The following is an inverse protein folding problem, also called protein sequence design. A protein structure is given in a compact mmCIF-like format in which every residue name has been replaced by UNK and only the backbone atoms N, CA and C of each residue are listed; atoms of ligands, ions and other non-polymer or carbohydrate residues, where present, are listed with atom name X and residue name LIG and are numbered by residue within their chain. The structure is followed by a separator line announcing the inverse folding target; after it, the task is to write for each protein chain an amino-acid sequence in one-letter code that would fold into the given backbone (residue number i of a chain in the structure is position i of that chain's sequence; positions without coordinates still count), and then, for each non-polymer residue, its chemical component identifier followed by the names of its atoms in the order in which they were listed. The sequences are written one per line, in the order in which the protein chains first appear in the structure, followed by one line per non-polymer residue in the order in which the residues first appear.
data_IF_010784278946
#
_entry.id   IF_010784278946
#
_cell.length_a   1.000
_cell.length_b   1.000
_cell.length_c   1.000
_cell.angle_alpha   90.00
_cell.angle_beta   90.00
_cell.angle_gamma   90.00
#
_symmetry.space_group_name_H-M   'P 1'
#
loop_
_entity.id
_entity.type
_entity.pdbx_description
1 polymer ?
#
# COMPACT_ATOMS: atom_id res chain seq x y z
N UNK A 1 -14.03 -18.13 15.76
CA UNK A 1 -12.63 -17.82 15.27
C UNK A 1 -12.05 -18.11 16.89
N UNK A 2 -11.49 -19.50 16.79
CA UNK A 2 -10.51 -20.15 18.02
C UNK A 2 -9.18 -18.85 17.45
N UNK A 3 -8.97 -17.99 18.63
CA UNK A 3 -7.77 -17.24 18.40
C UNK A 3 -6.64 -18.69 19.15
N UNK A 4 -5.71 -19.16 18.01
CA UNK A 4 -4.75 -19.91 18.13
C UNK A 4 -3.92 -19.22 18.93
N UNK A 5 -3.74 -19.52 20.37
CA UNK A 5 -3.10 -18.97 21.34
C UNK A 5 -1.34 -19.56 21.19
N UNK A 6 -0.61 -18.69 20.89
CA UNK A 6 0.73 -19.49 21.15
C UNK A 6 0.84 -19.37 22.81
N UNK A 7 1.29 -20.14 23.02
CA UNK A 7 1.86 -21.14 24.28
C UNK A 7 3.34 -20.55 25.00
N UNK A 8 4.08 -20.57 23.63
CA UNK A 8 5.54 -20.42 23.93
C UNK A 8 6.64 -21.08 22.55
N UNK A 9 7.74 -20.75 22.66
CA UNK A 9 8.86 -21.54 21.74
C UNK A 9 10.04 -22.31 22.23
N UNK A 10 10.36 -22.46 21.20
CA UNK A 10 11.54 -23.42 21.47
C UNK A 10 12.79 -23.12 20.60
N UNK A 11 13.76 -22.32 21.36
CA UNK A 11 15.23 -22.29 20.42
C UNK A 11 16.37 -22.23 20.88
N UNK A 12 17.44 -23.02 20.23
CA UNK A 12 18.66 -23.27 20.75
C UNK A 12 19.42 -21.68 21.03
N UNK A 13 18.98 -20.56 20.56
CA UNK A 13 19.50 -19.15 20.47
C UNK A 13 18.37 -18.45 21.03
N UNK A 14 18.32 -18.57 22.23
CA UNK A 14 16.33 -17.83 22.39
C UNK A 14 16.70 -15.89 23.08
N UNK A 15 18.19 -15.69 23.11
CA UNK A 15 18.78 -14.33 23.14
C UNK A 15 18.50 -13.44 21.96
N UNK A 16 18.55 -13.80 20.77
CA UNK A 16 18.63 -13.69 19.61
C UNK A 16 17.05 -13.11 18.70
N UNK A 17 15.81 -14.15 19.24
CA UNK A 17 14.61 -14.30 18.93
C UNK A 17 13.89 -13.22 19.35
N UNK A 18 13.55 -12.02 18.24
CA UNK A 18 12.44 -10.80 18.39
C UNK A 18 11.42 -11.68 19.28
N UNK A 19 11.09 -13.16 19.33
CA UNK A 19 9.57 -13.51 20.14
C UNK A 19 9.52 -13.34 21.11
N UNK A 20 11.08 -13.72 21.67
CA UNK A 20 11.47 -13.72 23.03
C UNK A 20 11.01 -12.12 23.90
N UNK A 21 10.45 -11.46 23.44
CA UNK A 21 9.66 -10.67 24.59
C UNK A 21 8.34 -10.41 24.92
N UNK A 22 7.79 -11.30 24.01
CA UNK A 22 6.40 -11.56 24.04
C UNK A 22 5.78 -12.89 24.54
N UNK A 23 6.94 -14.20 24.22
CA UNK A 23 6.40 -15.49 24.68
C UNK A 23 7.85 -16.13 25.73
N UNK A 24 7.36 -17.00 26.37
CA UNK A 24 8.68 -18.04 26.96
C UNK A 24 8.81 -18.82 26.42
N UNK A 25 10.54 -19.09 26.30
CA UNK A 25 11.26 -20.21 26.19
C UNK A 25 10.74 -21.22 26.69
N UNK A 26 10.50 -22.90 25.40
CA UNK A 26 10.02 -23.48 26.39
C UNK A 26 11.47 -24.86 26.96
N UNK A 27 12.36 -24.04 26.12
CA UNK A 27 13.26 -25.12 25.83
C UNK A 27 14.49 -24.68 24.54
N UNK A 28 15.18 -25.91 24.16
CA UNK A 28 16.14 -26.49 22.81
C UNK A 28 15.28 -27.08 22.07
N UNK A 29 15.91 -27.14 20.63
CA UNK A 29 15.26 -27.81 19.57
C UNK A 29 15.02 -29.12 20.30
N UNK A 30 16.55 -29.87 20.97
CA UNK A 30 16.26 -31.20 21.35
C UNK A 30 15.06 -31.48 21.85
N UNK A 31 14.74 -30.94 22.73
CA UNK A 31 13.39 -31.00 24.05
C UNK A 31 12.09 -30.84 23.49
N UNK A 32 11.79 -30.51 22.39
CA UNK A 32 10.82 -29.80 21.54
C UNK A 32 9.48 -31.20 21.85
N UNK A 33 10.48 -32.55 21.61
CA UNK A 33 9.16 -33.57 21.51
C UNK A 33 8.46 -33.76 23.50
N UNK A 34 9.43 -33.61 23.81
CA UNK A 34 9.14 -33.38 25.88
C UNK A 34 8.13 -32.52 26.12
N UNK A 35 8.44 -31.05 25.52
CA UNK A 35 7.67 -29.76 25.38
C UNK A 35 6.31 -30.19 24.95
N UNK A 36 6.00 -30.59 23.92
CA UNK A 36 5.10 -31.45 23.05
C UNK A 36 3.94 -32.42 24.09
N UNK A 37 4.79 -32.87 24.47
CA UNK A 37 4.00 -34.11 25.68
C UNK A 37 3.60 -33.57 26.89
N UNK A 38 4.67 -32.33 27.71
CA UNK A 38 4.10 -31.70 28.67
C UNK A 38 3.16 -30.73 28.87
N UNK A 39 2.84 -29.74 27.50
CA UNK A 39 2.24 -28.73 27.10
C UNK A 39 0.95 -29.21 26.55
N UNK A 40 0.70 -30.28 25.69
CA UNK A 40 -0.27 -30.56 25.32
C UNK A 40 -0.88 -30.22 23.98
N UNK A 41 0.14 -29.15 23.40
CA UNK A 41 0.10 -28.52 22.23
C UNK A 41 -0.64 -29.42 20.89
N UNK A 42 -1.47 -29.07 19.82
CA UNK A 42 -2.07 -29.69 19.14
C UNK A 42 -1.89 -29.52 17.33
N UNK A 43 -0.83 -28.11 17.55
CA UNK A 43 -0.22 -27.23 16.56
C UNK A 43 1.33 -27.22 16.67
N UNK A 44 2.32 -27.09 15.79
CA UNK A 44 3.45 -26.24 15.94
C UNK A 44 3.61 -25.87 14.37
N UNK A 45 4.32 -25.02 14.83
CA UNK A 45 4.82 -23.69 13.63
C UNK A 45 6.20 -24.17 13.74
N UNK A 46 6.79 -24.36 12.62
CA UNK A 46 8.58 -24.89 12.50
C UNK A 46 9.03 -23.55 11.23
N UNK A 47 9.55 -22.33 12.17
CA UNK A 47 10.30 -20.70 12.00
C UNK A 47 11.42 -21.55 12.03
N UNK A 48 12.57 -22.10 11.19
CA UNK A 48 14.15 -22.71 11.47
C UNK A 48 14.49 -22.39 10.05
N UNK A 49 14.96 -20.99 9.45
CA UNK A 49 15.56 -20.39 8.44
C UNK A 49 17.26 -21.13 8.58
N UNK A 50 17.58 -21.48 7.78
CA UNK A 50 18.86 -22.48 7.85
C UNK A 50 18.72 -23.74 8.46
N UNK A 51 17.25 -24.66 7.97
CA UNK A 51 17.80 -26.01 8.65
C UNK A 51 17.95 -26.67 7.32
N UNK A 52 18.85 -27.12 7.58
CA UNK A 52 18.90 -28.66 5.87
C UNK A 52 17.84 -29.16 5.42
N UNK A 53 17.33 -29.35 4.45
CA UNK A 53 15.86 -29.83 4.05
C UNK A 53 15.99 -31.74 4.84
N UNK A 54 17.14 -32.46 4.74
CA UNK A 54 17.01 -33.87 5.71
C UNK A 54 16.77 -33.45 7.47
N UNK A 55 17.30 -32.33 7.59
CA UNK A 55 17.09 -32.24 8.99
C UNK A 55 15.57 -31.74 9.44
N UNK A 56 15.14 -31.10 8.76
CA UNK A 56 13.72 -30.51 8.59
C UNK A 56 12.51 -32.00 8.26
N UNK A 57 12.59 -32.60 7.25
CA UNK A 57 12.01 -33.36 6.78
C UNK A 57 11.52 -34.39 7.80
N UNK A 58 12.60 -34.72 8.72
CA UNK A 58 12.98 -35.85 9.86
C UNK A 58 12.18 -35.07 10.54
N UNK A 59 12.41 -33.86 11.24
CA UNK A 59 11.54 -32.78 12.14
C UNK A 59 10.27 -33.21 11.67
N UNK A 60 10.03 -32.77 11.24
CA UNK A 60 8.24 -32.83 10.59
C UNK A 60 7.71 -34.15 10.75
N UNK A 61 8.69 -35.56 10.20
CA UNK A 61 7.82 -36.74 10.18
C UNK A 61 7.95 -37.29 11.65
N UNK A 62 8.83 -36.56 12.53
CA UNK A 62 8.82 -36.97 14.15
C UNK A 62 7.93 -36.53 14.50
N UNK A 63 7.04 -34.62 14.56
CA UNK A 63 6.16 -33.96 14.91
C UNK A 63 5.26 -34.67 14.58
N UNK A 64 4.68 -34.69 13.37
CA UNK A 64 3.54 -35.42 12.68
C UNK A 64 2.74 -36.42 13.68
N UNK A 65 3.92 -37.82 14.56
CA UNK A 65 3.01 -38.26 15.01
C UNK A 65 2.88 -38.18 16.97
N UNK A 66 3.34 -36.91 17.28
CA UNK A 66 2.78 -36.40 18.73
C UNK A 66 1.94 -34.77 18.33
N UNK A 67 1.81 -34.46 17.48
CA UNK A 67 0.97 -33.20 17.35
C UNK A 67 -0.33 -33.28 16.04
N UNK A 68 -1.38 -32.83 16.19
CA UNK A 68 -2.42 -33.24 14.72
C UNK A 68 -2.40 -32.56 13.75
N UNK A 69 -1.01 -31.02 13.52
CA UNK A 69 -1.05 -29.88 12.75
C UNK A 69 0.56 -30.00 12.83
N UNK A 70 1.13 -29.60 11.76
CA UNK A 70 3.20 -29.39 11.55
C UNK A 70 2.56 -28.71 10.43
N UNK A 71 3.05 -27.26 10.76
CA UNK A 71 2.98 -26.11 9.51
C UNK A 71 4.63 -25.90 9.86
N UNK A 72 5.36 -25.31 8.51
CA UNK A 72 6.48 -24.80 8.47
C UNK A 72 6.63 -23.71 7.31
N UNK A 73 7.26 -22.33 7.64
CA UNK A 73 7.52 -21.55 6.96
C UNK A 73 8.82 -21.65 5.95
N UNK A 74 8.31 -21.66 5.09
CA UNK A 74 9.70 -22.16 4.18
C UNK A 74 10.38 -20.46 3.48
N UNK A 75 11.74 -20.54 3.54
CA UNK A 75 12.24 -19.37 3.41
C UNK A 75 12.23 -18.70 1.86
N UNK A 76 10.79 -18.09 1.79
CA UNK A 76 10.28 -17.11 0.34
C UNK A 76 10.87 -15.42 0.23
N UNK A 77 12.24 -15.17 0.73
CA UNK A 77 13.02 -13.65 0.59
C UNK A 77 12.51 -13.05 -1.21
N UNK A 78 12.21 -12.16 -0.44
CA UNK A 78 11.12 -11.28 -2.12
C UNK A 78 10.30 -11.97 -2.93
N UNK A 79 9.95 -13.68 -2.69
CA UNK A 79 8.49 -13.88 -3.54
C UNK A 79 7.48 -13.11 -2.54
N UNK A 80 6.13 -12.69 -3.85
CA UNK A 80 5.03 -12.31 -2.59
C UNK A 80 4.12 -13.25 -2.36
N UNK A 81 4.31 -13.19 -1.09
CA UNK A 81 3.28 -14.11 -0.33
C UNK A 81 2.32 -14.84 -0.42
N UNK A 82 1.54 -13.36 -0.36
CA UNK A 82 0.02 -13.52 -0.60
C UNK A 82 -0.34 -14.15 -2.39
N UNK A 83 -0.96 -15.24 -2.46
CA UNK A 83 -2.11 -15.65 -3.32
C UNK A 83 -0.22 -16.93 -3.95
N UNK A 84 -0.01 -17.42 -2.97
CA UNK A 84 0.95 -19.17 -2.99
C UNK A 84 -0.58 -19.59 -3.13
N UNK A 85 -0.39 -20.54 -3.69
CA UNK A 85 -0.95 -22.16 -3.90
C UNK A 85 0.04 -23.06 -3.83
N UNK A 86 0.23 -23.65 -2.80
CA UNK A 86 1.50 -25.01 -2.77
C UNK A 86 0.42 -25.93 -3.40
N UNK A 87 0.70 -27.19 -4.18
CA UNK A 87 0.91 -28.01 -4.93
C UNK A 87 1.73 -29.57 -4.94
N UNK A 88 1.11 -30.41 -3.95
CA UNK A 88 2.19 -31.54 -4.07
C UNK A 88 2.36 -31.94 -5.13
N UNK A 89 3.14 -32.95 -5.92
CA UNK A 89 3.40 -33.67 -6.93
C UNK A 89 4.03 -34.93 -6.86
N UNK A 90 2.74 -36.09 -5.94
CA UNK A 90 3.45 -37.15 -5.47
C UNK A 90 4.43 -37.86 -5.95
N UNK A 91 4.25 -37.67 -7.77
CA UNK A 91 4.97 -38.36 -8.26
C UNK A 91 6.55 -38.40 -8.22
N UNK A 92 7.11 -37.20 -8.33
CA UNK A 92 8.14 -36.43 -7.63
C UNK A 92 8.36 -35.89 -6.60
N UNK A 93 7.91 -36.47 -5.42
CA UNK A 93 7.79 -35.70 -4.04
C UNK A 93 8.78 -33.92 -4.30
N UNK A 94 8.03 -33.19 -5.03
CA UNK A 94 8.00 -31.98 -4.89
C UNK A 94 6.86 -30.79 -4.61
N UNK A 95 7.11 -30.25 -3.90
CA UNK A 95 5.91 -28.55 -4.06
C UNK A 95 6.32 -27.76 -4.49
N UNK A 96 5.00 -27.70 -5.46
CA UNK A 96 5.00 -26.53 -6.58
C UNK A 96 4.58 -25.33 -5.86
N UNK A 97 5.11 -24.44 -5.75
CA UNK A 97 4.35 -23.53 -5.31
C UNK A 97 4.21 -22.17 -6.21
N UNK A 98 2.89 -21.86 -6.44
CA UNK A 98 2.45 -21.03 -8.14
C UNK A 98 2.39 -19.67 -7.33
N UNK A 99 2.84 -18.95 -7.40
CA UNK A 99 2.62 -17.15 -7.53
C UNK A 99 1.86 -16.98 -8.46
N UNK A 100 1.07 -16.01 -7.79
CA UNK A 100 -0.23 -15.62 -9.05
C UNK A 100 -0.06 -13.96 -8.67
N UNK A 101 -0.33 -13.54 -10.06
CA UNK A 101 -0.19 -12.09 -10.26
C UNK A 101 -1.70 -11.79 -10.88
N UNK A 102 -2.85 -11.21 -10.10
CA UNK A 102 -3.96 -10.75 -9.71
C UNK A 102 -4.59 -10.05 -11.40
N UNK A 103 -3.35 -9.06 -11.28
CA UNK A 103 -3.90 -7.65 -12.29
C UNK A 103 -3.61 -8.13 -13.62
N UNK A 104 -2.34 -9.12 -13.53
CA UNK A 104 -2.23 -9.41 -14.71
C UNK A 104 -2.64 -10.28 -15.47
N UNK A 105 -3.89 -10.66 -14.98
CA UNK A 105 -5.31 -11.40 -15.47
C UNK A 105 -6.14 -10.45 -16.28
N UNK A 106 -6.80 -10.31 -17.79
CA UNK A 106 -7.12 -9.88 -18.48
C UNK A 106 -8.70 -9.45 -17.79
N UNK A 107 -9.31 -10.93 -17.48
CA UNK A 107 -10.55 -10.58 -16.40
C UNK A 107 -10.56 -9.73 -15.53
N UNK A 108 -9.61 -9.58 -14.57
CA UNK A 108 -9.54 -9.32 -13.43
C UNK A 108 -9.63 -7.67 -13.67
N UNK A 109 -8.48 -7.21 -14.95
CA UNK A 109 -8.70 -5.89 -15.29
C UNK A 109 -10.10 -5.36 -16.09
N UNK A 110 -10.72 -6.13 -16.43
CA UNK A 110 -12.10 -5.96 -17.37
C UNK A 110 -13.36 -5.64 -15.57
N UNK A 111 -13.02 -6.56 -15.00
CA UNK A 111 -13.68 -6.31 -13.96
C UNK A 111 -13.85 -5.33 -13.19
N UNK A 112 -12.37 -4.88 -12.89
CA UNK A 112 -11.91 -3.63 -12.03
C UNK A 112 -12.49 -2.48 -12.33
N UNK A 113 -12.12 -2.16 -13.98
CA UNK A 113 -12.54 -1.29 -14.88
C UNK A 113 -13.90 -0.80 -14.28
N UNK A 114 -15.00 -1.95 -14.78
CA UNK A 114 -16.48 -1.79 -14.69
C UNK A 114 -16.71 -1.47 -13.24
N UNK A 115 -15.99 -1.93 -12.13
CA UNK A 115 -16.14 -1.68 -10.80
C UNK A 115 -16.18 -0.14 -10.60
N UNK A 116 -14.59 0.77 -11.07
CA UNK A 116 -13.79 1.49 -11.25
C UNK A 116 -15.37 2.85 -11.97
N UNK A 117 -15.73 2.22 -12.84
CA UNK A 117 -16.57 3.26 -13.67
C UNK A 117 -17.93 3.07 -12.73
N UNK A 118 -18.11 2.02 -12.40
CA UNK A 118 -19.83 2.06 -11.49
C UNK A 118 -19.73 3.04 -10.49
N UNK A 119 -18.73 2.94 -10.05
CA UNK A 119 -18.55 3.39 -8.49
C UNK A 119 -18.31 4.87 -8.63
N UNK A 120 -17.57 5.27 -9.54
CA UNK A 120 -17.23 6.84 -10.24
C UNK A 120 -18.54 6.87 -10.26
N UNK A 121 -19.72 6.91 -10.99
CA UNK A 121 -20.52 7.32 -11.28
C UNK A 121 -21.38 7.50 -10.43
N UNK A 122 -21.65 6.85 -9.97
CA UNK A 122 -22.90 6.61 -8.36
C UNK A 122 -22.12 7.59 -7.23
N UNK A 123 -20.61 7.54 -7.32
CA UNK A 123 -20.05 8.21 -6.12
C UNK A 123 -19.92 9.60 -7.11
N UNK A 124 -19.80 10.14 -7.79
CA UNK A 124 -19.82 11.34 -8.56
C UNK A 124 -20.83 12.01 -8.48
N UNK A 125 -22.05 11.22 -8.87
CA UNK A 125 -23.45 11.83 -9.11
C UNK A 125 -23.59 12.09 -7.47
N UNK A 126 -23.58 11.32 -6.41
CA UNK A 126 -23.61 12.31 -5.19
C UNK A 126 -22.76 13.09 -4.80
N UNK A 127 -21.59 13.18 -5.02
CA UNK A 127 -20.53 14.30 -4.32
C UNK A 127 -20.74 15.97 -5.45
N UNK A 128 -21.44 15.54 -7.33
CA UNK A 128 -21.43 16.83 -7.78
C UNK A 128 -22.07 17.86 -6.99
N UNK A 129 -23.04 17.83 -6.28
CA UNK A 129 -23.67 19.47 -5.42
C UNK A 129 -21.98 20.09 -4.66
N UNK A 130 -21.30 18.80 -4.36
CA UNK A 130 -20.32 19.85 -3.44
C UNK A 130 -19.11 20.24 -4.04
N UNK A 131 -19.04 19.52 -5.52
CA UNK A 131 -17.82 20.14 -6.67
C UNK A 131 -17.93 21.48 -7.36
N UNK A 132 -18.81 21.25 -7.12
CA UNK A 132 -20.04 22.45 -7.93
C UNK A 132 -19.71 24.24 -6.53
N UNK A 133 -20.23 23.50 -5.73
CA UNK A 133 -19.92 24.49 -4.38
C UNK A 133 -18.11 24.98 -4.07
N UNK A 134 -17.50 23.64 -4.14
CA UNK A 134 -15.92 24.37 -3.99
C UNK A 134 -15.31 24.82 -5.17
N UNK A 135 -16.18 24.86 -6.26
CA UNK A 135 -15.48 24.98 -7.41
C UNK A 135 -15.87 26.47 -7.54
N UNK A 136 -17.38 26.98 -7.00
CA UNK A 136 -17.70 28.39 -6.71
C UNK A 136 -16.59 29.13 -5.74
N UNK A 137 -16.31 28.36 -4.56
CA UNK A 137 -15.80 29.18 -3.60
C UNK A 137 -14.15 29.40 -4.41
N UNK A 138 -13.38 28.68 -4.88
CA UNK A 138 -12.08 28.68 -5.67
C UNK A 138 -11.83 29.49 -6.34
N UNK A 139 -13.38 29.70 -7.71
CA UNK A 139 -13.10 30.58 -7.93
C UNK A 139 -13.38 32.36 -7.31
N UNK A 140 -14.52 32.54 -6.28
CA UNK A 140 -14.47 33.38 -5.52
C UNK A 140 -13.00 33.92 -4.75
N UNK A 141 -12.63 33.55 -4.38
CA UNK A 141 -11.40 32.84 -3.71
C UNK A 141 -10.33 33.73 -4.25
N UNK A 142 -9.97 32.74 -5.24
CA UNK A 142 -8.93 33.32 -6.82
C UNK A 142 -9.52 33.49 -8.11
N UNK A 143 -9.88 34.47 -9.07
CA UNK A 143 -10.34 34.27 -9.91
C UNK A 143 -9.13 33.67 -10.99
N UNK A 144 -9.68 32.63 -11.78
CA UNK A 144 -9.00 31.64 -13.11
C UNK A 144 -9.46 30.49 -12.72
N UNK A 145 -8.27 29.61 -13.90
CA UNK A 145 -8.64 28.06 -14.12
C UNK A 145 -9.25 27.45 -12.60
N UNK A 146 -10.10 26.75 -13.07
CA UNK A 146 -10.45 25.83 -10.78
C UNK A 146 -9.93 24.94 -11.44
N UNK A 147 -9.59 24.14 -11.87
CA UNK A 147 -8.90 22.84 -12.38
C UNK A 147 -7.49 22.62 -13.15
N UNK A 148 -6.35 22.22 -12.51
CA UNK A 148 -5.00 22.39 -12.98
C UNK A 148 -4.75 21.06 -12.75
N UNK A 149 -4.02 20.54 -14.02
CA UNK A 149 -3.37 19.06 -14.55
C UNK A 149 -1.90 18.88 -13.99
N UNK A 150 -1.48 18.11 -13.11
CA UNK A 150 -0.16 17.63 -13.17
C UNK A 150 0.29 16.93 -13.98
N UNK A 151 1.16 16.88 -14.99
CA UNK A 151 1.99 15.65 -15.25
C UNK A 151 2.15 14.59 -13.86
N UNK A 152 1.41 13.42 -14.50
CA UNK A 152 2.14 12.38 -13.65
C UNK A 152 2.40 10.89 -14.92
N UNK A 153 3.08 9.95 -14.43
CA UNK A 153 3.21 8.68 -14.93
C UNK A 153 2.21 7.86 -14.18
N UNK A 154 1.70 7.24 -15.70
CA UNK A 154 0.57 6.57 -15.04
C UNK A 154 0.50 4.68 -15.98
N UNK A 155 -0.09 4.06 -16.13
CA UNK A 155 -0.10 2.97 -16.85
C UNK A 155 0.71 2.57 -17.73
N UNK A 156 1.64 1.37 -18.31
CA UNK A 156 2.24 1.58 -19.54
C UNK A 156 3.75 2.42 -19.30
N UNK A 157 3.91 3.16 -18.22
CA UNK A 157 5.15 4.23 -18.40
C UNK A 157 4.15 5.64 -19.21
N UNK A 158 2.94 5.87 -19.47
CA UNK A 158 2.64 6.74 -20.28
C UNK A 158 2.12 7.94 -19.28
N UNK A 159 2.51 9.19 -19.45
CA UNK A 159 2.36 10.40 -18.94
C UNK A 159 0.61 10.78 -19.02
N UNK A 160 0.07 11.63 -18.10
CA UNK A 160 -1.41 11.33 -18.59
C UNK A 160 -1.52 13.14 -17.07
N UNK A 161 -2.23 14.18 -17.56
CA UNK A 161 -2.52 15.20 -16.23
C UNK A 161 -3.39 14.65 -15.63
N UNK A 162 -2.40 14.92 -14.12
CA UNK A 162 -3.82 14.19 -12.80
C UNK A 162 -4.35 15.75 -12.32
N UNK A 163 -5.81 15.57 -12.58
CA UNK A 163 -6.38 16.97 -12.43
C UNK A 163 -6.76 17.09 -10.47
N UNK A 164 -6.20 18.26 -10.30
CA UNK A 164 -6.83 18.98 -9.26
C UNK A 164 -7.20 20.02 -9.37
N UNK A 165 -8.03 19.85 -7.71
CA UNK A 165 -8.84 21.49 -8.10
C UNK A 165 -7.19 22.54 -7.58
N UNK A 166 -7.81 23.50 -8.30
CA UNK A 166 -6.59 24.43 -8.18
C UNK A 166 -6.77 25.14 -6.54
N UNK A 167 -5.61 25.02 -5.57
CA UNK A 167 -4.98 25.25 -4.05
C UNK A 167 -4.37 26.47 -4.05
N UNK A 168 -3.80 26.73 -4.97
CA UNK A 168 -2.48 27.80 -5.09
C UNK A 168 -3.25 28.98 -5.93
N UNK A 169 -2.69 30.17 -5.78
CA UNK A 169 -2.50 31.32 -6.49
C UNK A 169 -2.12 31.18 -7.83
N UNK A 170 -2.41 31.41 -9.07
CA UNK A 170 -2.70 31.58 -10.20
C UNK A 170 -0.86 31.99 -10.89
N UNK A 171 -0.24 32.59 -10.65
CA UNK A 171 0.85 33.07 -10.72
C UNK A 171 2.14 32.97 -9.65
N UNK A 172 2.12 30.92 -8.90
CA UNK A 172 2.26 30.54 -7.38
C UNK A 172 3.44 30.04 -8.26
N UNK A 173 4.07 30.37 -8.76
CA UNK A 173 5.54 30.04 -9.52
C UNK A 173 6.35 31.33 -9.55
N UNK A 174 5.83 32.66 -10.15
CA UNK A 174 6.49 33.78 -9.47
C UNK A 174 6.45 34.14 -8.12
N UNK A 175 5.22 33.68 -7.23
CA UNK A 175 5.52 33.65 -6.16
C UNK A 175 5.95 33.28 -5.58
N UNK A 176 6.74 32.21 -5.71
CA UNK A 176 7.55 31.47 -5.02
C UNK A 176 8.82 32.04 -5.11
N UNK A 177 9.06 32.67 -6.04
CA UNK A 177 10.72 32.98 -6.59
C UNK A 177 10.85 34.22 -5.87
N UNK A 178 9.95 35.31 -5.85
CA UNK A 178 10.18 36.85 -5.00
C UNK A 178 10.00 35.98 -3.61
N UNK A 179 9.28 34.89 -2.62
CA UNK A 179 8.91 35.06 -1.59
C UNK A 179 10.25 34.23 -1.01
N UNK A 180 10.82 32.76 -1.83
CA UNK A 180 12.40 32.92 -1.53
C UNK A 180 13.42 33.72 -1.34
N UNK A 181 13.40 34.67 -2.69
CA UNK A 181 14.62 35.90 -2.50
C UNK A 181 14.27 36.63 -1.13
N UNK A 182 13.38 37.00 -0.84
CA UNK A 182 13.02 37.99 0.53
C UNK A 182 13.61 36.97 1.59
N UNK A 183 13.15 35.66 1.94
CA UNK A 183 13.08 34.61 3.03
C UNK A 183 14.45 33.73 3.18
N UNK A 184 15.36 33.97 3.56
CA UNK A 184 16.14 32.72 3.64
C UNK A 184 16.37 31.65 4.12
N UNK A 185 15.61 31.90 5.47
CA UNK A 185 14.81 30.47 5.96
C UNK A 185 13.96 29.68 5.29
N UNK A 186 13.19 30.52 4.18
CA UNK A 186 12.13 29.41 3.63
C UNK A 186 13.10 28.92 2.65
N UNK A 187 13.90 29.54 1.98
CA UNK A 187 14.88 29.22 0.74
C UNK A 187 15.44 28.16 1.27
N UNK A 188 16.26 27.83 2.53
CA UNK A 188 16.62 26.41 2.98
C UNK A 188 15.99 25.49 3.19
N UNK A 189 14.52 25.75 3.80
CA UNK A 189 13.68 25.01 3.92
C UNK A 189 13.18 24.08 2.38
N UNK A 190 12.84 25.34 1.26
CA UNK A 190 13.00 24.66 0.52
C UNK A 190 13.74 24.07 -0.76
N UNK A 191 15.03 24.31 -0.83
CA UNK A 191 16.12 23.62 -1.01
C UNK A 191 16.10 22.04 -0.35
N UNK A 192 15.80 21.72 0.97
CA UNK A 192 15.95 20.79 1.58
C UNK A 192 14.61 20.12 1.27
N UNK A 193 13.42 20.10 1.17
CA UNK A 193 12.29 19.51 1.28
C UNK A 193 11.24 19.56 0.23
N UNK A 194 11.73 20.59 -0.88
CA UNK A 194 10.74 21.11 -1.89
C UNK A 194 9.31 21.60 -0.86
N UNK A 195 9.43 21.57 -0.30
CA UNK A 195 7.69 22.28 0.60
C UNK A 195 8.26 23.02 1.58
N UNK A 196 7.07 23.83 1.63
CA UNK A 196 7.13 24.85 2.57
C UNK A 196 5.99 24.82 3.57
N UNK A 197 6.36 25.05 4.98
CA UNK A 197 5.40 24.82 5.84
C UNK A 197 4.04 25.73 5.90
N UNK A 198 4.39 26.98 5.79
CA UNK A 198 3.52 28.22 5.69
C UNK A 198 3.60 28.54 3.89
N UNK A 199 3.41 27.44 3.35
CA UNK A 199 3.48 27.78 1.78
C UNK A 199 2.94 29.44 1.36
N UNK A 200 3.25 30.79 0.85
CA UNK A 200 2.05 32.05 0.93
C UNK A 200 1.32 31.50 -0.66
N UNK A 201 1.63 31.10 -1.41
CA UNK A 201 0.85 30.40 -2.74
C UNK A 201 -0.21 29.67 -2.30
N UNK A 202 -0.80 29.14 -1.01
CA UNK A 202 -1.83 28.53 -0.69
C UNK A 202 -2.75 29.47 -0.43
N UNK A 203 -3.92 29.55 -1.44
CA UNK A 203 -4.86 30.13 -0.94
C UNK A 203 -5.57 29.99 0.74
N UNK A 204 -6.29 30.51 0.73
CA UNK A 204 -7.31 30.16 2.10
C UNK A 204 -8.31 28.77 1.76
N UNK A 205 -9.13 28.98 0.63
CA UNK A 205 -9.86 27.92 -0.03
C UNK A 205 -8.99 26.67 0.15
N UNK A 206 -7.84 26.84 -0.42
CA UNK A 206 -6.84 25.97 -0.91
C UNK A 206 -5.97 25.27 0.21
N UNK A 207 -5.70 26.05 1.40
CA UNK A 207 -5.68 25.40 2.84
C UNK A 207 -6.72 24.26 3.38
N UNK A 208 -8.08 24.73 2.81
CA UNK A 208 -9.50 23.83 3.44
C UNK A 208 -9.16 22.42 2.73
N UNK A 209 -9.06 23.17 1.31
CA UNK A 209 -9.35 22.05 0.25
C UNK A 209 -7.92 20.77 0.62
N UNK A 210 -6.73 20.99 0.69
CA UNK A 210 -5.84 20.26 1.29
C UNK A 210 -6.02 19.14 2.06
N UNK A 211 -6.19 19.98 3.08
CA UNK A 211 -6.54 19.83 4.74
C UNK A 211 -7.36 18.38 4.73
N UNK A 212 -8.87 18.38 3.66
CA UNK A 212 -9.51 17.33 3.33
C UNK A 212 -9.55 16.67 2.77
N UNK A 213 -8.31 16.59 1.26
CA UNK A 213 -7.62 15.93 -0.08
C UNK A 213 -9.10 16.45 -0.77
N UNK A 214 -10.34 16.96 -0.76
CA UNK A 214 -10.91 17.84 -1.44
C UNK A 214 -10.56 18.28 -3.17
N UNK A 215 -9.35 18.88 -3.15
CA UNK A 215 -8.61 18.58 -3.75
C UNK A 215 -8.24 18.14 -4.73
N UNK A 216 -8.42 17.20 -4.61
CA UNK A 216 -7.78 15.34 -5.26
C UNK A 216 -9.44 15.15 -6.33
N UNK A 217 -10.69 15.22 -5.97
CA UNK A 217 -11.95 14.60 -6.13
C UNK A 217 -11.87 15.16 -8.30
N UNK A 218 -11.40 16.31 -8.64
CA UNK A 218 -11.56 16.28 -10.82
C UNK A 218 -10.56 14.70 -10.70
N UNK A 219 -9.76 14.25 -10.03
CA UNK A 219 -9.27 12.73 -10.52
C UNK A 219 -10.15 11.86 -11.40
N UNK A 220 -11.64 11.80 -10.63
CA UNK A 220 -12.62 11.48 -10.80
C UNK A 220 -12.98 11.40 -11.65
N UNK A 221 -12.44 12.02 -12.83
CA UNK A 221 -12.55 12.08 -14.59
C UNK A 221 -11.67 11.45 -14.71
N UNK A 222 -10.05 11.55 -14.09
CA UNK A 222 -9.36 10.45 -14.95
C UNK A 222 -9.16 9.39 -14.73
N UNK A 223 -10.16 8.82 -13.31
CA UNK A 223 -11.13 7.38 -13.61
C UNK A 223 -12.17 6.70 -14.63
N UNK A 224 -12.83 8.08 -14.59
CA UNK A 224 -13.89 8.06 -15.89
C UNK A 224 -13.07 7.59 -17.43
N UNK A 225 -12.28 8.41 -17.64
CA UNK A 225 -11.55 8.62 -19.19
C UNK A 225 -10.30 7.24 -18.82
N UNK A 226 -9.81 6.82 -17.96
CA UNK A 226 -9.46 5.51 -17.79
C UNK A 226 -7.85 5.88 -17.71
N UNK A 227 -7.28 7.08 -17.44
CA UNK A 227 -6.02 7.40 -17.00
C UNK A 227 -5.39 6.90 -15.61
N UNK A 228 -6.43 6.54 -15.13
CA UNK A 228 -6.43 6.53 -12.97
C UNK A 228 -7.79 5.34 -12.86
N UNK A 229 -7.80 4.54 -11.89
CA UNK A 229 -8.43 3.63 -10.68
C UNK A 229 -8.73 4.75 -9.59
N UNK A 230 -9.90 4.22 -8.89
CA UNK A 230 -10.06 4.78 -7.67
C UNK A 230 -9.33 3.96 -6.38
N UNK A 231 -8.98 2.64 -6.53
CA UNK A 231 -7.82 2.21 -5.79
C UNK A 231 -6.68 2.00 -6.82
N UNK A 232 -5.18 2.13 -6.35
CA UNK A 232 -3.84 1.54 -7.01
C UNK A 232 -2.71 2.50 -6.49
N UNK A 233 -1.75 2.16 -7.27
CA UNK A 233 -0.86 2.79 -6.54
C UNK A 233 -0.61 4.23 -7.02
N UNK A 234 -0.20 5.15 -6.02
CA UNK A 234 0.03 6.22 -6.42
C UNK A 234 0.49 7.12 -7.76
N UNK A 235 -0.11 7.81 -8.13
CA UNK A 235 0.15 8.16 -9.72
C UNK A 235 1.86 9.09 -9.33
N UNK A 236 3.36 8.37 -9.87
CA UNK A 236 4.71 9.52 -9.08
C UNK A 236 4.48 10.34 -10.77
N UNK A 237 6.06 11.30 -9.96
CA UNK A 237 6.52 11.86 -11.27
C UNK A 237 7.27 10.98 -11.77
N UNK A 238 7.94 11.64 -13.07
CA UNK A 238 9.16 10.74 -14.02
C UNK A 238 10.49 10.40 -13.10
N UNK A 239 11.02 11.37 -11.94
CA UNK A 239 11.58 10.93 -11.20
C UNK A 239 11.64 10.45 -10.09
N UNK A 240 10.84 10.00 -9.62
CA UNK A 240 10.66 9.07 -9.04
C UNK A 240 10.43 7.41 -9.52
N UNK A 241 10.74 7.43 -10.98
CA UNK A 241 10.61 6.25 -11.32
C UNK A 241 11.89 5.23 -11.04
N UNK A 242 12.99 5.93 -10.78
CA UNK A 242 14.06 4.61 -10.09
C UNK A 242 14.44 4.68 -8.91
N UNK A 243 13.21 5.34 -8.37
CA UNK A 243 12.89 4.64 -6.57
C UNK A 243 12.40 3.42 -6.65
N UNK A 244 11.21 3.21 -7.56
CA UNK A 244 10.89 1.79 -7.88
C UNK A 244 11.63 0.56 -7.84
N UNK A 245 13.04 0.75 -8.88
CA UNK A 245 13.94 -0.24 -8.89
C UNK A 245 12.99 -1.78 -9.76
N UNK A 246 13.15 -2.56 -9.29
CA UNK A 246 12.30 -4.02 -9.85
C UNK A 246 11.16 -3.65 -10.20
N UNK A 247 10.34 -3.08 -8.93
CA UNK A 247 9.05 -3.07 -8.62
C UNK A 247 7.87 -2.21 -10.01
N UNK A 248 8.87 -1.66 -10.61
CA UNK A 248 8.32 -0.47 -12.15
C UNK A 248 7.33 -1.18 -12.93
N UNK A 249 7.64 -2.42 -12.98
CA UNK A 249 6.55 -3.39 -13.68
C UNK A 249 5.63 -3.14 -12.99
N UNK A 250 5.27 -3.81 -12.27
CA UNK A 250 3.90 -3.82 -11.20
C UNK A 250 3.18 -2.50 -11.33
N UNK A 251 4.18 -1.13 -11.44
CA UNK A 251 3.20 -0.10 -11.20
C UNK A 251 2.93 0.26 -12.65
N UNK A 252 3.89 -0.03 -14.06
CA UNK A 252 2.91 0.07 -15.07
C UNK A 252 2.35 -0.75 -15.82
N UNK A 253 1.92 -2.15 -14.97
CA UNK A 253 0.97 -2.83 -15.38
C UNK A 253 -1.12 -2.50 -14.73
N UNK A 254 -1.00 -1.52 -14.34
CA UNK A 254 -2.25 -0.86 -14.27
C UNK A 254 -2.11 0.71 -13.90
N UNK A 255 -3.48 0.92 -13.32
CA UNK A 255 -3.29 2.45 -13.86
C UNK A 255 -3.28 3.23 -12.80
N UNK A 256 -2.53 4.05 -11.95
CA UNK A 256 -2.64 4.65 -10.49
C UNK A 256 -3.81 5.05 -9.63
N UNK A 257 -4.05 4.98 -8.77
CA UNK A 257 -5.10 5.35 -8.05
C UNK A 257 -5.15 6.82 -7.34
N UNK A 258 -6.63 6.73 -6.92
CA UNK A 258 -6.66 8.31 -6.49
C UNK A 258 -6.79 7.51 -4.78
N UNK A 259 -6.06 6.43 -4.46
CA UNK A 259 -6.27 6.24 -3.12
C UNK A 259 -5.36 4.47 -3.36
N UNK A 260 -4.55 4.38 -2.04
CA UNK A 260 -4.33 3.39 -2.59
C UNK A 260 -3.71 2.41 -0.99
N UNK A 261 -2.89 1.62 -0.91
CA UNK A 261 -2.81 0.76 0.43
C UNK A 261 -1.79 1.67 1.33
N UNK A 262 -0.51 2.39 1.09
CA UNK A 262 -0.13 2.75 1.69
C UNK A 262 -0.76 4.04 2.27
N UNK A 263 -1.70 4.85 1.14
CA UNK A 263 -2.08 6.24 1.85
C UNK A 263 -3.02 6.11 2.84
N UNK A 264 -3.88 4.75 2.87
CA UNK A 264 -4.68 4.30 4.04
C UNK A 264 -4.03 3.84 5.71
N UNK A 265 -2.99 3.00 5.36
CA UNK A 265 -2.14 2.23 6.48
C UNK A 265 -1.40 2.80 7.06
N UNK A 266 -0.55 3.74 6.42
CA UNK A 266 0.66 4.42 7.53
C UNK A 266 0.95 6.10 6.97
N UNK A 267 0.30 6.17 5.85
CA UNK A 267 0.80 7.69 5.46
C UNK A 267 1.98 8.04 5.20
N UNK A 268 2.42 9.38 6.10
CA UNK A 268 3.68 9.83 6.48
C UNK A 268 4.70 9.20 7.22
N UNK A 269 4.59 7.87 7.70
CA UNK A 269 5.35 7.44 8.54
C UNK A 269 5.87 5.90 8.28
N UNK A 270 5.73 5.84 6.33
CA UNK A 270 6.23 4.89 5.99
C UNK A 270 7.53 5.59 4.96
N UNK A 271 7.69 4.73 4.81
CA UNK A 271 9.46 5.12 4.19
C UNK A 271 8.95 5.01 2.54
N UNK A 272 9.83 5.31 1.72
CA UNK A 272 9.58 5.01 0.33
C UNK A 272 9.72 3.60 -0.35
N UNK A 273 10.09 2.89 0.37
CA UNK A 273 10.48 1.45 0.03
C UNK A 273 9.28 0.64 0.35
N UNK A 274 9.17 0.91 1.17
CA UNK A 274 7.42 0.36 2.40
C UNK A 274 6.32 0.58 0.99
N UNK A 275 6.14 1.95 0.59
CA UNK A 275 5.08 2.39 -0.38
C UNK A 275 5.24 1.44 -1.23
N UNK A 276 6.56 1.19 -2.13
CA UNK A 276 6.42 0.53 -3.35
C UNK A 276 6.22 -0.94 -2.99
N UNK A 277 6.46 -1.26 -1.68
CA UNK A 277 6.51 -2.62 -1.58
C UNK A 277 4.40 -2.78 -1.51
N UNK A 278 4.24 -2.22 -1.02
CA UNK A 278 2.50 -2.04 -0.57
C UNK A 278 1.71 -1.80 -2.29
N UNK A 279 2.35 -1.10 -2.78
CA UNK A 279 1.83 -1.20 -4.36
C UNK A 279 2.45 -1.84 -4.93
N UNK A 280 3.32 -3.44 -5.03
CA UNK A 280 3.14 -4.28 -5.60
C UNK A 280 2.26 -5.13 -4.67
N UNK A 281 2.43 -5.31 -3.64
CA UNK A 281 1.47 -6.01 -3.00
C UNK A 281 0.09 -6.24 -3.49
N UNK A 282 -0.39 -4.67 -3.51
CA UNK A 282 -1.54 -4.56 -3.93
C UNK A 282 -1.92 -5.46 -5.56
N UNK A 283 -0.86 -5.23 -6.60
CA UNK A 283 -1.16 -5.58 -7.92
C UNK A 283 -1.26 -6.72 -7.80
N UNK A 284 -0.50 -7.73 -7.02
CA UNK A 284 -0.25 -8.96 -7.20
C UNK A 284 -1.35 -9.71 -6.14
N UNK A 285 -1.73 -9.16 -5.41
CA UNK A 285 -3.58 -9.42 -4.52
C UNK A 285 -4.93 -9.11 -4.55
N UNK A 286 -4.76 -7.82 -6.04
CA UNK A 286 -5.86 -7.46 -6.51
C UNK A 286 -7.12 -8.46 -6.05
N UNK A 287 -8.47 -7.88 -5.79
CA UNK A 287 -9.54 -8.25 -5.84
C UNK A 287 -10.57 -6.87 -5.37
N UNK A 288 -11.93 -7.27 -5.83
CA UNK A 288 -12.91 -6.13 -5.49
C UNK A 288 -13.56 -5.71 -4.54
N UNK A 289 -13.33 -6.90 -3.54
CA UNK A 289 -13.11 -6.74 -2.48
C UNK A 289 -12.23 -6.01 -1.59
N UNK A 290 -10.64 -6.07 -1.92
CA UNK A 290 -9.62 -4.91 -1.44
C UNK A 290 -10.23 -3.44 -2.24
N UNK A 291 -10.50 -3.96 -3.35
CA UNK A 291 -10.97 -2.21 -3.73
C UNK A 291 -12.08 -1.31 -2.27
N UNK A 292 -13.39 -2.39 -2.48
CA UNK A 292 -13.64 -1.77 -1.25
C UNK A 292 -13.76 -1.14 0.44
N UNK A 293 -12.76 -2.20 0.55
CA UNK A 293 -12.10 -2.29 1.85
C UNK A 293 -10.83 -0.99 1.80
N UNK A 294 -10.14 -0.73 0.87
CA UNK A 294 -9.67 0.74 1.15
C UNK A 294 -10.46 2.01 0.50
N UNK A 295 -11.59 1.55 -0.29
CA UNK A 295 -12.62 3.11 -0.49
C UNK A 295 -13.39 3.49 1.06
N UNK A 296 -13.51 2.60 1.67
CA UNK A 296 -14.10 2.52 2.88
C UNK A 296 -13.01 2.88 3.72
N UNK A 297 -11.88 2.41 3.83
CA UNK A 297 -10.69 3.33 4.77
C UNK A 297 -10.31 4.69 4.62
N UNK A 298 -10.41 4.98 3.00
CA UNK A 298 -10.34 6.52 2.45
C UNK A 298 -11.21 7.20 2.50
N UNK A 299 -12.39 6.93 2.88
CA UNK A 299 -13.61 7.43 3.89
C UNK A 299 -13.47 7.74 5.10
N UNK A 300 -12.90 7.01 5.84
CA UNK A 300 -12.01 7.32 7.43
C UNK A 300 -11.34 8.01 7.64
N UNK A 301 -10.49 8.16 7.29
CA UNK A 301 -9.34 8.49 6.90
C UNK A 301 -9.68 10.03 7.01
N UNK A 302 -10.19 10.43 6.10
CA UNK A 302 -10.60 11.53 5.47
C UNK A 302 -11.61 12.02 6.27
N UNK A 303 -12.01 11.58 6.75
CA UNK A 303 -13.35 12.14 8.06
C UNK A 303 -12.38 12.57 9.29
N UNK A 304 -11.55 11.53 9.56
CA UNK A 304 -10.67 11.21 10.31
C UNK A 304 -9.50 12.88 11.23
N UNK A 305 -9.41 13.02 8.89
CA UNK A 305 -8.17 14.56 9.18
C UNK A 305 -6.90 13.94 9.55
N UNK A 306 -6.45 12.42 9.78
CA UNK A 306 -5.71 12.16 10.21
C UNK A 306 -4.45 12.54 9.05
N UNK A 307 -3.07 13.00 9.30
CA UNK A 307 -2.07 13.05 8.27
C UNK A 307 -2.20 13.25 6.80
N UNK A 308 -3.47 14.79 6.80
CA UNK A 308 -3.70 15.48 5.49
C UNK A 308 -2.08 16.77 5.90
N UNK A 309 -1.65 17.00 4.76
CA UNK A 309 -0.53 18.20 4.61
C UNK A 309 -0.39 18.13 3.02
#
# INVERSE_FOLDING_TARGET
RSSDLIIGYVDDNPKSSTIAKEYPCLGAFSDVEHVIKDTGVQTVLICAPGLEPKKLVSLINRLQLLVKRVAFVPELFGLPTSNITARGMMEEQAVVLRVQNNLARKSNRIMKRIFDIVATVCGGLLILPILAIVALLIYLDSPGPIVFGHKRVGQGGKEFPCYKFRSMVPNAQEALEVYLKENPAAREEWERDFKLKDDPRVTRIGKFLRKTSLDELPQLWNVLIGDMSLVGPRPIVRDEIVKYGDYINDFYLVPPGITGVWQVSGRSDTTYEERVLMDSWYVHNWSVWIDIVYLLKTVLAVVKSKGAY
#
